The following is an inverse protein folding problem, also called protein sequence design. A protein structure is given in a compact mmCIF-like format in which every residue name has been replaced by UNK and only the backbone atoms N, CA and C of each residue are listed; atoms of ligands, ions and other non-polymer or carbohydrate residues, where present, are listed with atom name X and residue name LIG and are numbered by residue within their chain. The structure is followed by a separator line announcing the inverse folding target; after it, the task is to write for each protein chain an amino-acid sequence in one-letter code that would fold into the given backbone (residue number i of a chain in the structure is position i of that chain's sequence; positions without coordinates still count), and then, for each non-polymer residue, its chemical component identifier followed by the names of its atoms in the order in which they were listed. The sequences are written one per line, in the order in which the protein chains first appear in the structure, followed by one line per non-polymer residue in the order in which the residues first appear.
data_IF_201795382692
#
_entry.id   IF_201795382692
#
_cell.length_a   1.000
_cell.length_b   1.000
_cell.length_c   1.000
_cell.angle_alpha   90.00
_cell.angle_beta   90.00
_cell.angle_gamma   90.00
#
_symmetry.space_group_name_H-M   'P 1'
#
loop_
_entity.id
_entity.type
_entity.pdbx_description
1 polymer ?
#
# COMPACT_ATOMS: atom_id res chain seq x y z
N UNK A 1 -15.03 -7.15 7.30
CA UNK A 1 -14.63 -7.73 5.69
C UNK A 1 -12.68 -7.78 6.23
N UNK A 2 -12.26 -8.85 6.17
CA UNK A 2 -10.59 -8.85 6.02
C UNK A 2 -10.09 -9.27 4.36
N UNK A 3 -9.05 -8.40 4.03
CA UNK A 3 -8.38 -8.31 2.76
C UNK A 3 -6.84 -9.15 3.40
N UNK A 4 -6.52 -10.02 2.33
CA UNK A 4 -5.50 -10.77 2.79
C UNK A 4 -4.49 -9.93 1.34
N UNK A 5 -3.18 -9.28 2.10
CA UNK A 5 -1.94 -8.99 0.85
C UNK A 5 -0.72 -10.09 0.91
N UNK A 6 0.74 -10.04 0.08
CA UNK A 6 1.00 -10.42 -0.42
C UNK A 6 2.01 -9.32 0.68
N UNK A 7 3.28 -9.83 1.39
CA UNK A 7 4.29 -9.06 2.33
C UNK A 7 5.22 -9.03 1.31
N UNK A 8 5.78 -7.75 0.35
CA UNK A 8 6.76 -7.75 -0.27
C UNK A 8 7.74 -6.35 0.31
N UNK A 9 9.04 -6.56 -0.48
CA UNK A 9 9.93 -5.14 -0.32
C UNK A 9 9.83 -4.73 -1.45
N UNK A 10 10.30 -3.11 -1.59
CA UNK A 10 10.19 -2.39 -2.36
C UNK A 10 10.83 -2.79 -3.55
N UNK A 11 11.80 -3.43 -3.78
CA UNK A 11 12.76 -3.72 -4.61
C UNK A 11 12.59 -5.57 -5.21
N UNK A 12 11.21 -5.75 -4.93
CA UNK A 12 10.98 -7.13 -5.38
C UNK A 12 10.43 -7.29 -7.28
N UNK A 13 10.11 -8.51 -7.56
CA UNK A 13 10.29 -8.13 -9.15
C UNK A 13 8.53 -8.00 -8.85
N UNK A 14 8.38 -6.79 -9.43
CA UNK A 14 7.01 -6.63 -9.95
C UNK A 14 6.52 -6.56 -11.36
N UNK A 15 5.09 -7.32 -10.59
CA UNK A 15 4.12 -7.93 -12.38
C UNK A 15 3.64 -6.14 -12.68
N UNK A 16 3.23 -6.84 -13.78
CA UNK A 16 2.58 -5.99 -14.80
C UNK A 16 1.05 -6.37 -14.32
N UNK A 17 0.33 -6.20 -13.08
CA UNK A 17 -0.73 -6.66 -12.56
C UNK A 17 -1.58 -5.22 -11.71
N UNK A 18 -2.70 -4.95 -12.14
CA UNK A 18 -3.58 -3.93 -11.05
C UNK A 18 -3.73 -4.56 -9.66
N UNK A 19 -3.39 -3.52 -8.76
CA UNK A 19 -4.08 -4.12 -7.52
C UNK A 19 -4.21 -2.93 -6.80
N UNK A 20 -4.06 -3.05 -5.23
CA UNK A 20 -3.93 -2.34 -4.21
C UNK A 20 -2.48 -2.39 -3.25
N UNK A 21 -1.81 -1.32 -3.24
CA UNK A 21 -1.11 -1.52 -1.58
C UNK A 21 -1.04 -0.40 -0.93
N UNK A 22 0.32 -1.25 0.03
CA UNK A 22 0.47 -0.63 1.98
C UNK A 22 1.54 0.01 1.59
N UNK A 23 1.92 0.80 1.74
CA UNK A 23 3.28 1.42 2.69
C UNK A 23 3.41 1.06 4.18
N UNK A 24 4.15 0.04 4.52
CA UNK A 24 3.96 -0.24 6.00
C UNK A 24 5.21 -0.50 7.01
N UNK A 25 5.17 -0.68 8.45
CA UNK A 25 6.04 -1.17 8.67
C UNK A 25 5.68 -1.94 9.70
N UNK A 26 6.66 -2.17 10.94
CA UNK A 26 6.18 -2.87 12.13
C UNK A 26 6.67 -2.05 13.44
N UNK A 27 6.35 -1.11 14.51
CA UNK A 27 6.59 -0.63 15.15
C UNK A 27 6.71 -1.69 16.55
N UNK A 28 7.29 -0.84 17.66
CA UNK A 28 7.99 -1.63 18.74
C UNK A 28 7.30 -2.42 19.53
N UNK A 29 5.55 -2.32 19.08
CA UNK A 29 5.09 -3.64 19.50
C UNK A 29 4.88 -4.66 19.02
N UNK A 30 5.31 -4.86 17.67
CA UNK A 30 5.56 -5.87 16.61
C UNK A 30 4.02 -5.61 15.88
N UNK A 31 3.47 -4.93 15.65
CA UNK A 31 1.97 -4.35 14.93
C UNK A 31 2.34 -3.98 13.46
N UNK A 32 2.26 -4.18 12.28
CA UNK A 32 2.08 -3.05 11.52
C UNK A 32 1.20 -2.23 11.71
N UNK A 33 2.01 -0.90 11.13
CA UNK A 33 1.39 0.39 11.12
C UNK A 33 1.60 0.66 9.24
N UNK A 34 0.39 1.19 8.63
CA UNK A 34 0.17 1.94 7.17
C UNK A 34 0.45 3.39 7.58
N UNK A 35 1.32 3.55 6.19
CA UNK A 35 1.73 5.02 6.16
C UNK A 35 1.64 5.46 5.18
N UNK A 36 0.85 4.57 4.28
CA UNK A 36 0.47 5.41 2.62
C UNK A 36 -0.20 3.90 2.39
N UNK A 37 -1.68 4.11 1.65
CA UNK A 37 -2.18 3.31 0.65
C UNK A 37 -2.63 3.38 -0.48
N UNK A 38 -2.21 2.87 -1.59
CA UNK A 38 -2.78 3.53 -3.03
C UNK A 38 -3.05 1.77 -3.90
N UNK A 39 -3.80 2.55 -5.09
CA UNK A 39 -3.99 1.83 -6.10
C UNK A 39 -3.48 2.01 -7.16
N UNK A 40 -3.25 1.06 -8.23
CA UNK A 40 -2.50 1.24 -9.60
C UNK A 40 -3.09 -0.10 -10.56
N UNK A 41 -3.28 0.24 -12.03
CA UNK A 41 -3.24 -0.33 -12.66
C UNK A 41 -2.15 -1.46 -13.14
N UNK A 42 -0.90 -1.28 -12.53
CA UNK A 42 0.81 -1.77 -12.89
C UNK A 42 1.25 -1.71 -11.77
N UNK A 43 1.65 -2.83 -11.21
CA UNK A 43 2.92 -2.84 -9.90
C UNK A 43 3.97 -2.49 -10.67
N UNK A 44 4.22 -3.19 -11.80
CA UNK A 44 5.57 -2.55 -12.53
C UNK A 44 5.91 -1.41 -12.70
N UNK A 45 4.86 -0.68 -13.09
CA UNK A 45 5.40 0.68 -13.56
C UNK A 45 5.22 1.24 -12.12
N UNK A 46 4.52 1.18 -11.22
CA UNK A 46 4.03 2.13 -9.89
C UNK A 46 5.07 2.16 -9.16
N UNK A 47 5.12 0.74 -8.60
CA UNK A 47 6.30 1.08 -7.52
C UNK A 47 7.57 0.75 -7.28
N UNK A 48 8.38 0.75 -8.26
CA UNK A 48 9.88 0.82 -8.32
C UNK A 48 10.59 2.38 -8.05
N UNK A 49 9.61 3.26 -8.78
CA UNK A 49 9.92 4.69 -8.57
C UNK A 49 8.50 5.41 -8.07
N UNK A 50 7.91 5.02 -7.15
CA UNK A 50 7.09 5.64 -6.61
C UNK A 50 7.79 6.38 -5.64
N UNK A 51 6.47 8.08 -5.78
CA UNK A 51 7.40 9.32 -5.48
C UNK A 51 7.38 9.15 -3.37
N UNK A 52 6.26 8.30 -3.02
CA UNK A 52 5.70 9.01 -1.65
C UNK A 52 7.17 7.55 -0.55
N UNK A 53 7.43 6.58 -1.71
CA UNK A 53 8.49 5.59 -0.85
C UNK A 53 9.02 6.16 0.02
N UNK A 54 10.08 7.27 -0.49
CA UNK A 54 10.88 7.82 0.71
C UNK A 54 10.34 8.50 1.46
N UNK A 55 9.49 9.14 1.93
CA UNK A 55 8.54 10.00 2.86
C UNK A 55 8.21 8.91 3.52
N UNK A 56 7.46 7.58 3.51
CA UNK A 56 6.91 6.86 3.90
C UNK A 56 8.23 5.79 4.81
N UNK A 57 9.36 5.57 3.96
CA UNK A 57 10.73 5.08 4.80
C UNK A 57 11.24 5.78 5.91
N UNK A 58 10.95 7.38 5.60
CA UNK A 58 11.63 8.16 7.03
C UNK A 58 10.56 7.81 8.42
N UNK A 59 9.30 7.59 7.98
CA UNK A 59 8.09 7.14 8.86
C UNK A 59 8.14 5.50 9.35
N UNK A 60 9.50 4.80 8.94
CA UNK A 60 9.18 3.36 9.45
C UNK A 60 9.06 2.57 8.48
N UNK A 61 8.53 3.16 7.07
CA UNK A 61 8.11 1.79 5.99
C UNK A 61 8.72 0.79 5.84
N UNK A 62 8.78 -0.54 5.88
CA UNK A 62 9.74 -1.19 5.27
C UNK A 62 9.35 -2.13 4.44
N UNK A 63 7.84 -2.57 4.54
CA UNK A 63 7.59 -3.18 3.44
C UNK A 63 6.27 -2.80 2.92
N UNK A 64 5.74 -3.41 1.65
CA UNK A 64 4.75 -3.16 0.59
C UNK A 64 3.69 -4.27 0.85
N UNK A 65 2.81 -3.96 1.44
CA UNK A 65 1.43 -4.67 1.19
C UNK A 65 0.91 -4.90 0.36
N UNK A 66 0.88 -5.70 -0.94
CA UNK A 66 0.33 -6.27 -2.53
C UNK A 66 -0.68 -7.18 -2.29
N UNK A 67 -1.43 -6.53 -3.35
CA UNK A 67 -2.69 -6.98 -3.21
C UNK A 67 -3.42 -6.98 -5.06
N UNK A 68 -3.23 -8.36 -5.49
CA UNK A 68 -3.67 -8.34 -6.65
C UNK A 68 -5.35 -8.11 -6.50
N UNK A 69 -5.88 -6.97 -7.72
CA UNK A 69 -6.91 -6.34 -8.17
C UNK A 69 -7.23 -6.48 -9.08
N UNK A 70 -8.31 -6.76 -10.04
CA UNK A 70 -8.41 -6.69 -11.50
C UNK A 70 -9.75 -5.77 -11.94
N UNK A 71 -10.78 -5.29 -10.76
CA UNK A 71 -11.60 -4.37 -10.94
C UNK A 71 -11.38 -3.07 -10.51
N UNK A 72 -11.42 -2.02 -11.36
CA UNK A 72 -11.12 -0.59 -11.32
C UNK A 72 -12.06 -0.74 -9.83
N UNK A 73 -13.50 -0.66 -9.88
CA UNK A 73 -14.41 -0.23 -8.82
C UNK A 73 -14.21 -1.29 -7.15
N UNK A 74 -13.61 -2.33 -7.41
CA UNK A 74 -13.45 -2.87 -6.28
C UNK A 74 -11.72 -2.42 -6.03
N UNK A 75 -10.41 -1.98 -6.52
CA UNK A 75 -9.87 -1.42 -5.95
C UNK A 75 -9.87 -0.23 -5.54
N UNK A 76 -10.94 1.09 -5.67
CA UNK A 76 -11.56 2.02 -5.26
C UNK A 76 -12.24 1.85 -3.65
N UNK A 77 -13.33 0.79 -3.79
CA UNK A 77 -13.58 -0.10 -2.44
C UNK A 77 -12.54 0.06 -1.53
N UNK A 78 -11.96 -0.83 -1.96
CA UNK A 78 -10.92 -1.44 -0.99
C UNK A 78 -10.03 -0.18 -0.45
N UNK A 79 -9.41 0.55 -1.50
CA UNK A 79 -8.48 1.40 -1.06
C UNK A 79 -9.33 2.71 -0.35
N UNK A 80 -10.36 2.89 -0.38
CA UNK A 80 -11.24 3.81 0.32
C UNK A 80 -11.42 3.31 1.86
N UNK A 81 -11.49 1.87 1.71
CA UNK A 81 -11.67 1.43 3.16
C UNK A 81 -10.49 1.52 4.01
N UNK A 82 -9.86 1.13 3.18
CA UNK A 82 -8.11 1.05 3.84
C UNK A 82 -7.57 2.41 5.00
N UNK A 83 -7.34 2.98 3.48
CA UNK A 83 -8.00 4.61 4.19
C UNK A 83 -8.51 4.94 5.18
N UNK A 84 -9.70 4.93 5.21
CA UNK A 84 -10.54 5.22 6.49
C UNK A 84 -10.68 4.33 7.66
N UNK A 85 -10.27 3.34 7.34
CA UNK A 85 -9.81 2.41 8.81
C UNK A 85 -8.72 2.72 9.26
N UNK A 86 -7.70 2.80 8.82
CA UNK A 86 -6.39 3.02 8.68
C UNK A 86 -5.72 4.53 8.95
N UNK A 87 -6.07 5.48 8.70
CA UNK A 87 -5.60 6.81 8.39
C UNK A 87 -4.50 7.17 8.44
N UNK A 88 -3.97 6.17 7.22
CA UNK A 88 -2.54 6.40 7.23
C UNK A 88 -1.59 8.18 7.02
N UNK A 89 -0.77 8.08 7.44
CA UNK A 89 0.17 9.66 7.85
C UNK A 89 0.23 10.28 6.73
N UNK A 90 0.14 9.74 5.30
CA UNK A 90 0.73 10.08 3.72
C UNK A 90 -0.57 10.04 3.14
N UNK A 91 -1.73 9.71 3.30
CA UNK A 91 -2.89 9.76 2.63
C UNK A 91 -3.15 11.11 3.23
N UNK A 92 -3.60 12.30 2.49
CA UNK A 92 -4.29 13.53 2.78
C UNK A 92 -5.91 13.41 2.24
N UNK A 93 -6.10 12.27 1.46
CA UNK A 93 -7.24 12.03 0.97
C UNK A 93 -8.38 11.81 2.27
N UNK A 94 -9.76 11.62 1.91
CA UNK A 94 -11.01 10.87 2.97
C UNK A 94 -10.42 10.94 4.31
N UNK A 95 -9.59 11.97 5.07
CA UNK A 95 -9.45 12.00 6.54
C UNK A 95 -10.65 13.38 6.60
#
# INVERSE_FOLDING_TARGET
MSYEFSVCTQDANWRDLPGVYIFCGINHQQRWIAHYVGQTDSFAERLPNHERWLEARQLGATHVHARVVSPMATRDQVERELIRGYQPRLNSQLR
#
